data_IF_618166327530
#
_entry.id   IF_618166327530
#
_cell.length_a   1.000
_cell.length_b   1.000
_cell.length_c   1.000
_cell.angle_alpha   90.00
_cell.angle_beta   90.00
_cell.angle_gamma   90.00
#
_symmetry.space_group_name_H-M   'P 1'
#
loop_
_entity.id
_entity.type
_entity.pdbx_description
1 polymer ?
#
# COMPACT_ATOMS: atom_id res chain seq x y z
N UNK A 1 2.68 16.12 36.83
CA UNK A 1 2.31 16.86 38.31
C UNK A 1 1.48 15.97 39.09
N UNK A 2 1.05 15.41 40.17
CA UNK A 2 0.09 14.97 41.05
C UNK A 2 0.00 15.65 42.03
N UNK A 3 -1.31 15.64 42.50
CA UNK A 3 -2.40 16.17 43.39
C UNK A 3 -2.86 15.19 43.86
N UNK A 4 -2.81 14.89 45.34
CA UNK A 4 -3.84 13.79 45.78
C UNK A 4 -4.22 14.80 47.35
N UNK A 5 -5.68 14.36 47.05
CA UNK A 5 -5.89 15.10 48.90
C UNK A 5 -7.01 13.63 49.34
N UNK A 6 -6.53 13.36 50.75
CA UNK A 6 -7.07 12.47 51.43
C UNK A 6 -7.62 13.21 52.55
N UNK A 7 -8.77 12.16 52.61
CA UNK A 7 -10.07 12.50 53.62
C UNK A 7 -10.13 11.59 54.40
N UNK A 8 -10.08 11.39 56.04
CA UNK A 8 -9.74 10.46 56.73
C UNK A 8 -11.22 11.03 57.78
N UNK A 9 -12.42 9.87 58.26
CA UNK A 9 -13.31 10.18 59.20
C UNK A 9 -12.39 10.34 60.43
N UNK A 10 -13.23 10.89 61.23
CA UNK A 10 -12.60 11.33 62.76
C UNK A 10 -12.45 9.85 63.35
N UNK A 11 -13.43 9.22 63.41
CA UNK A 11 -13.90 7.98 64.19
C UNK A 11 -12.67 7.22 63.87
N UNK A 12 -12.09 7.20 62.30
CA UNK A 12 -11.21 6.32 61.63
C UNK A 12 -9.71 7.05 62.10
N UNK A 13 -9.77 8.06 62.28
CA UNK A 13 -8.52 8.73 62.69
C UNK A 13 -8.04 8.71 63.84
N UNK A 14 -9.18 8.47 64.54
CA UNK A 14 -8.38 7.80 65.86
C UNK A 14 -8.35 6.56 66.28
N UNK A 15 -9.10 5.41 65.77
CA UNK A 15 -8.39 4.08 65.33
C UNK A 15 -7.57 3.71 64.75
N UNK A 16 -6.44 4.48 63.90
CA UNK A 16 -5.00 4.23 63.36
C UNK A 16 -4.12 4.64 63.97
N UNK A 17 -4.15 5.71 64.82
CA UNK A 17 -2.96 6.63 65.64
C UNK A 17 -2.83 7.42 64.63
N UNK A 18 -3.76 7.84 63.67
CA UNK A 18 -2.87 8.98 62.86
C UNK A 18 -3.86 10.09 62.92
N UNK A 19 -2.75 11.55 63.83
CA UNK A 19 -3.38 12.70 64.04
C UNK A 19 -3.97 13.55 62.93
N UNK A 20 -4.23 13.22 61.89
CA UNK A 20 -4.41 13.57 60.49
C UNK A 20 -5.60 13.11 59.83
N UNK A 21 -6.39 13.98 60.02
CA UNK A 21 -8.34 13.99 59.10
C UNK A 21 -8.07 14.32 57.65
N UNK A 22 -7.79 15.69 57.58
CA UNK A 22 -7.34 16.10 55.81
C UNK A 22 -5.62 16.62 55.90
N UNK A 23 -5.60 15.72 54.63
CA UNK A 23 -3.70 16.09 54.51
C UNK A 23 -4.05 16.32 52.74
N UNK A 24 -3.30 17.67 52.22
CA UNK A 24 -3.61 17.60 51.08
C UNK A 24 -2.06 18.39 49.82
N UNK A 25 -1.69 16.93 49.38
CA UNK A 25 -0.41 16.60 48.77
C UNK A 25 -0.33 16.99 47.80
N UNK A 26 0.60 18.27 47.12
CA UNK A 26 0.97 18.19 46.11
C UNK A 26 2.43 18.47 45.46
N UNK A 27 2.54 17.48 44.37
CA UNK A 27 4.14 17.37 44.00
C UNK A 27 4.15 17.20 42.65
N UNK A 28 5.31 18.07 42.13
CA UNK A 28 5.88 17.97 41.05
C UNK A 28 6.84 17.17 40.87
N UNK A 29 6.99 16.47 39.65
CA UNK A 29 8.32 15.41 39.46
C UNK A 29 8.85 15.63 38.67
N UNK A 30 10.36 15.94 38.21
CA UNK A 30 10.82 16.69 36.59
C UNK A 30 11.85 15.61 36.68
N UNK A 31 12.07 14.85 35.82
CA UNK A 31 13.02 13.53 35.49
C UNK A 31 13.61 13.51 34.02
N UNK A 32 14.98 14.06 33.84
CA UNK A 32 15.73 14.30 33.05
C UNK A 32 16.51 13.30 32.96
N UNK A 33 16.67 12.02 31.21
CA UNK A 33 17.33 11.06 31.39
C UNK A 33 18.44 11.93 30.38
N UNK A 34 19.44 11.47 30.96
CA UNK A 34 20.98 12.21 30.35
C UNK A 34 21.11 11.17 29.50
N UNK A 35 21.46 9.84 29.92
CA UNK A 35 22.18 8.53 29.06
C UNK A 35 21.25 7.30 29.38
N UNK A 36 20.59 6.83 28.04
CA UNK A 36 20.28 5.69 27.86
C UNK A 36 20.04 4.99 26.89
N UNK A 37 21.28 3.59 26.55
CA UNK A 37 20.99 3.00 25.57
C UNK A 37 19.73 2.97 24.73
N UNK A 38 18.63 1.92 25.13
CA UNK A 38 17.22 1.82 24.75
C UNK A 38 16.97 3.35 24.01
N UNK A 39 17.04 4.47 24.26
CA UNK A 39 16.77 5.34 24.19
C UNK A 39 17.40 5.50 22.57
N UNK A 40 18.87 5.75 22.72
CA UNK A 40 19.63 5.41 21.43
C UNK A 40 19.23 4.79 20.41
N UNK A 41 19.33 3.30 20.67
CA UNK A 41 18.56 2.50 20.30
C UNK A 41 17.39 2.84 19.68
N UNK A 42 16.26 2.45 20.17
CA UNK A 42 14.97 3.30 19.10
C UNK A 42 15.30 3.85 18.59
N UNK A 43 15.72 5.24 18.84
CA UNK A 43 16.41 6.05 17.64
C UNK A 43 17.10 5.41 16.16
N UNK A 44 17.78 4.77 16.89
CA UNK A 44 18.21 4.46 15.29
C UNK A 44 17.57 3.32 14.85
N UNK A 45 16.38 2.41 15.57
CA UNK A 45 15.51 1.63 14.67
C UNK A 45 14.73 2.65 13.85
N UNK A 46 14.38 3.58 14.62
CA UNK A 46 13.52 4.64 14.08
C UNK A 46 13.65 4.87 12.64
N UNK A 47 14.85 5.17 12.51
CA UNK A 47 16.09 5.90 11.61
C UNK A 47 15.73 4.65 10.34
N UNK A 48 16.23 3.50 10.73
CA UNK A 48 16.13 2.48 9.56
C UNK A 48 14.27 2.16 9.52
N UNK A 49 13.55 2.26 9.76
CA UNK A 49 11.90 1.93 9.79
C UNK A 49 11.41 2.93 9.02
N UNK A 50 11.79 4.28 9.18
CA UNK A 50 11.69 5.65 7.85
C UNK A 50 12.15 5.10 6.43
N UNK A 51 13.44 4.45 6.64
CA UNK A 51 13.90 4.19 5.51
C UNK A 51 13.61 2.46 4.52
N UNK A 52 12.70 1.91 5.32
CA UNK A 52 12.01 0.68 5.01
C UNK A 52 10.28 1.65 4.73
N UNK A 53 9.64 2.24 5.05
CA UNK A 53 8.66 3.14 4.74
C UNK A 53 9.40 3.48 3.47
N UNK A 54 9.87 4.49 3.27
CA UNK A 54 10.75 5.34 1.69
C UNK A 54 10.75 4.21 0.78
N UNK A 55 11.10 2.42 0.67
CA UNK A 55 11.50 1.62 -0.10
C UNK A 55 10.26 1.24 -0.43
N UNK A 56 9.25 1.22 0.51
CA UNK A 56 7.64 0.47 0.50
C UNK A 56 7.30 1.74 -0.80
N UNK A 57 7.33 2.99 -0.18
CA UNK A 57 6.69 3.82 -1.11
C UNK A 57 6.97 3.80 -2.45
N UNK A 58 8.15 3.43 -2.58
CA UNK A 58 8.96 3.86 -3.83
C UNK A 58 8.40 2.36 -4.79
N UNK A 59 8.27 1.58 -3.53
CA UNK A 59 7.59 0.02 -4.41
C UNK A 59 6.33 0.28 -5.16
N UNK A 60 5.26 0.71 -4.67
CA UNK A 60 4.08 0.77 -4.68
C UNK A 60 4.19 1.92 -5.70
N UNK A 61 4.71 3.21 -5.87
CA UNK A 61 4.61 4.10 -6.94
C UNK A 61 5.20 2.86 -8.16
N UNK A 62 6.16 2.20 -8.53
CA UNK A 62 6.53 1.33 -9.12
C UNK A 62 5.25 -0.22 -9.46
N UNK A 63 4.75 -0.06 -8.77
CA UNK A 63 3.36 -1.28 -8.66
C UNK A 63 2.61 -0.91 -9.58
N UNK A 64 2.33 0.74 -8.94
CA UNK A 64 1.11 1.26 -9.54
C UNK A 64 1.27 1.35 -11.17
N UNK A 65 2.54 2.04 -11.43
CA UNK A 65 2.76 2.78 -13.06
C UNK A 65 3.01 1.29 -13.55
N UNK A 66 3.13 0.31 -12.89
CA UNK A 66 3.11 -1.17 -14.09
C UNK A 66 1.99 -1.52 -14.59
N UNK A 67 0.61 -2.34 -13.02
CA UNK A 67 -0.87 -1.75 -12.94
C UNK A 67 -1.20 -0.84 -14.32
N UNK A 68 -1.27 0.19 -14.17
CA UNK A 68 -1.78 1.15 -15.08
C UNK A 68 -1.39 0.81 -16.37
N UNK A 69 0.36 0.81 -17.11
CA UNK A 69 0.51 0.43 -17.54
C UNK A 69 0.04 -1.09 -18.51
N UNK A 70 -0.73 -2.10 -17.47
CA UNK A 70 -0.97 -3.65 -17.71
C UNK A 70 -2.38 -3.00 -18.47
N UNK A 71 -2.97 -2.53 -17.10
CA UNK A 71 -4.48 -1.95 -17.73
C UNK A 71 -4.72 -1.08 -19.05
N UNK A 72 -3.67 -0.46 -19.31
CA UNK A 72 -3.85 0.60 -20.64
C UNK A 72 -3.80 -0.43 -21.58
N UNK A 73 -2.79 -1.53 -21.46
CA UNK A 73 -2.64 -2.06 -22.81
C UNK A 73 -3.91 -2.81 -23.01
N UNK A 74 -4.43 -3.82 -21.73
CA UNK A 74 -5.67 -4.75 -21.68
C UNK A 74 -7.02 -4.08 -22.49
N UNK A 75 -6.87 -2.59 -22.25
CA UNK A 75 -8.25 -1.71 -23.36
C UNK A 75 -7.88 -1.89 -24.77
N UNK A 76 -6.40 -1.44 -24.74
CA UNK A 76 -6.15 -1.47 -26.29
C UNK A 76 -6.64 -2.88 -27.12
N UNK A 77 -6.03 -4.20 -26.29
CA UNK A 77 -6.49 -5.33 -26.60
C UNK A 77 -7.82 -5.80 -26.58
N UNK A 78 -8.32 -5.25 -25.89
CA UNK A 78 -10.07 -5.37 -26.00
C UNK A 78 -10.86 -4.77 -27.38
N UNK A 79 -9.83 -3.53 -27.49
CA UNK A 79 -10.79 -2.55 -28.40
C UNK A 79 -10.29 -3.06 -30.01
N UNK A 80 -9.13 -3.37 -30.21
CA UNK A 80 -8.75 -3.94 -31.22
C UNK A 80 -9.46 -5.50 -31.50
N UNK A 81 -9.67 -6.29 -30.70
CA UNK A 81 -10.80 -7.57 -31.04
C UNK A 81 -11.99 -7.40 -31.36
N UNK A 82 -12.70 -6.01 -30.57
CA UNK A 82 -13.27 -5.49 -31.11
C UNK A 82 -13.96 -5.19 -32.38
N UNK A 83 -12.50 -5.11 -33.14
CA UNK A 83 -12.34 -3.97 -34.45
C UNK A 83 -12.48 -5.13 -35.54
N UNK A 84 -12.05 -6.90 -34.66
CA UNK A 84 -12.05 -8.05 -35.38
C UNK A 84 -13.22 -8.34 -35.34
N UNK A 85 -13.94 -8.47 -34.25
CA UNK A 85 -15.43 -9.12 -34.27
C UNK A 85 -16.23 -7.86 -35.11
N UNK A 86 -16.36 -6.83 -35.57
CA UNK A 86 -16.81 -6.19 -36.08
C UNK A 86 -16.95 -6.39 -37.54
N UNK A 87 -15.59 -6.47 -38.05
CA UNK A 87 -15.31 -7.27 -39.23
C UNK A 87 -15.71 -8.49 -39.51
N UNK A 88 -15.44 -9.29 -38.53
CA UNK A 88 -16.06 -10.91 -38.57
C UNK A 88 -18.16 -10.68 -38.63
N UNK A 89 -18.67 -9.74 -38.03
CA UNK A 89 -20.18 -9.31 -38.07
C UNK A 89 -20.27 -9.21 -39.93
N UNK A 90 -19.61 -8.20 -40.40
CA UNK A 90 -20.09 -7.78 -41.60
C UNK A 90 -19.70 -8.51 -42.56
N UNK A 91 -18.51 -9.95 -42.67
CA UNK A 91 -18.39 -10.88 -43.81
C UNK A 91 -19.21 -12.03 -43.38
N UNK A 92 -19.86 -12.49 -42.55
CA UNK A 92 -20.83 -13.42 -41.85
C UNK A 92 -22.18 -12.39 -42.64
N UNK A 93 -22.48 -11.49 -42.47
CA UNK A 93 -23.96 -10.70 -42.79
C UNK A 93 -23.24 -11.08 -44.73
N UNK A 94 -22.64 -10.58 -44.89
CA UNK A 94 -22.37 -11.08 -46.22
C UNK A 94 -22.43 -12.51 -46.73
N UNK A 95 -21.98 -13.09 -46.20
CA UNK A 95 -22.36 -14.64 -46.88
C UNK A 95 -23.23 -15.27 -46.49
N UNK A 96 -24.12 -14.51 -45.23
CA UNK A 96 -25.47 -14.79 -45.22
C UNK A 96 -26.39 -14.18 -46.55
N UNK A 97 -26.09 -12.87 -47.06
CA UNK A 97 -26.73 -12.45 -48.36
C UNK A 97 -26.34 -13.50 -49.46
N UNK A 98 -25.14 -13.30 -49.73
CA UNK A 98 -24.59 -14.70 -50.75
C UNK A 98 -25.47 -16.23 -50.67
N UNK A 99 -25.47 -16.58 -49.60
CA UNK A 99 -26.60 -17.88 -49.06
C UNK A 99 -28.02 -17.79 -49.92
N UNK A 100 -28.11 -16.57 -49.78
CA UNK A 100 -29.52 -16.49 -50.19
C UNK A 100 -30.31 -16.10 -51.33
N UNK A 101 -28.74 -15.13 -52.55
CA UNK A 101 -29.05 -15.02 -53.66
C UNK A 101 -28.47 -16.44 -54.34
N UNK A 102 -27.60 -17.46 -53.94
CA UNK A 102 -27.54 -18.63 -54.32
C UNK A 102 -28.57 -19.47 -54.39
N UNK A 103 -29.39 -19.62 -53.36
CA UNK A 103 -30.57 -20.22 -53.18
C UNK A 103 -32.06 -19.97 -54.20
N UNK A 104 -32.06 -18.56 -54.42
CA UNK A 104 -32.74 -17.84 -55.36
C UNK A 104 -32.57 -18.81 -56.86
N UNK A 105 -31.40 -18.61 -57.11
CA UNK A 105 -30.29 -19.31 -58.62
C UNK A 105 -30.43 -20.68 -58.64
N UNK A 106 -31.32 -21.35 -57.30
CA UNK A 106 -31.49 -22.78 -57.37
C UNK A 106 -29.82 -23.70 -57.17
N UNK A 107 -29.08 -22.91 -56.90
CA UNK A 107 -27.42 -23.73 -56.38
C UNK A 107 -27.34 -24.03 -55.31
N UNK A 108 -27.73 -23.54 -53.99
CA UNK A 108 -27.84 -24.14 -52.79
C UNK A 108 -29.04 -24.13 -51.91
N UNK A 109 -29.17 -25.00 -51.04
CA UNK A 109 -30.61 -25.18 -50.20
C UNK A 109 -30.36 -24.28 -48.73
N UNK A 110 -31.99 -24.76 -48.38
CA UNK A 110 -32.76 -23.43 -47.09
C UNK A 110 -31.65 -23.98 -46.08
N UNK A 111 -30.99 -25.17 -45.96
CA UNK A 111 -29.72 -25.57 -45.06
C UNK A 111 -28.49 -24.61 -44.59
N UNK A 112 -28.04 -24.13 -45.79
CA UNK A 112 -27.19 -23.31 -45.75
C UNK A 112 -27.24 -21.71 -45.44
N UNK A 113 -28.68 -21.22 -45.59
CA UNK A 113 -28.95 -20.01 -45.11
C UNK A 113 -29.28 -20.19 -43.73
N UNK A 114 -29.79 -21.21 -43.00
CA UNK A 114 -29.99 -21.76 -41.39
C UNK A 114 -28.43 -21.61 -40.53
N UNK A 115 -27.78 -22.14 -41.43
CA UNK A 115 -25.77 -22.40 -41.02
C UNK A 115 -25.77 -21.07 -40.98
N UNK A 116 -25.76 -20.01 -41.70
CA UNK A 116 -25.34 -18.31 -41.31
C UNK A 116 -26.07 -17.81 -40.77
N UNK A 117 -27.36 -17.65 -40.55
CA UNK A 117 -28.20 -17.10 -39.51
C UNK A 117 -27.63 -17.08 -38.02
N UNK A 118 -27.44 -19.07 -37.94
CA UNK A 118 -27.41 -19.13 -36.51
C UNK A 118 -25.57 -18.54 -36.90
N UNK A 119 -24.74 -18.78 -37.24
CA UNK A 119 -23.23 -18.15 -37.44
C UNK A 119 -23.77 -16.36 -36.94
N UNK A 120 -24.34 -15.80 -38.31
CA UNK A 120 -24.79 -14.26 -37.65
C UNK A 120 -24.91 -14.11 -36.21
N UNK A 121 -26.02 -14.99 -35.62
CA UNK A 121 -26.47 -14.95 -34.41
C UNK A 121 -25.45 -15.10 -33.10
N UNK A 122 -24.15 -15.87 -33.11
CA UNK A 122 -23.02 -15.88 -32.75
C UNK A 122 -21.74 -14.48 -32.63
N UNK A 123 -22.25 -14.02 -34.32
CA UNK A 123 -21.11 -12.97 -34.44
C UNK A 123 -21.56 -11.74 -33.68
N UNK A 124 -22.83 -11.87 -33.54
CA UNK A 124 -23.58 -10.70 -32.94
C UNK A 124 -23.42 -10.68 -31.48
N UNK A 125 -23.81 -11.92 -30.58
CA UNK A 125 -23.26 -12.01 -29.49
C UNK A 125 -22.15 -11.88 -28.65
N UNK A 126 -21.00 -12.43 -29.56
CA UNK A 126 -19.41 -11.98 -29.73
C UNK A 126 -18.91 -10.89 -29.52
N UNK A 127 -19.80 -10.00 -30.54
CA UNK A 127 -19.40 -8.41 -30.53
C UNK A 127 -19.89 -7.47 -29.68
N UNK A 128 -20.99 -8.18 -28.73
CA UNK A 128 -21.79 -7.32 -27.62
C UNK A 128 -21.16 -8.05 -25.74
N UNK A 129 -20.86 -9.23 -25.85
CA UNK A 129 -19.79 -9.51 -25.42
C UNK A 129 -18.22 -8.98 -25.14
N UNK A 130 -17.77 -8.71 -26.30
CA UNK A 130 -16.90 -7.77 -26.53
C UNK A 130 -16.52 -6.38 -25.66
N UNK A 131 -18.27 -5.80 -26.56
CA UNK A 131 -18.50 -4.28 -26.69
C UNK A 131 -18.26 -3.88 -24.61
N UNK A 132 -18.99 -5.30 -23.55
CA UNK A 132 -18.84 -4.97 -22.18
C UNK A 132 -17.74 -5.23 -21.75
N UNK A 133 -16.85 -5.99 -22.16
CA UNK A 133 -15.19 -6.20 -21.81
C UNK A 133 -14.57 -4.99 -22.24
N UNK A 134 -14.85 -4.17 -23.14
CA UNK A 134 -14.53 -2.98 -23.06
C UNK A 134 -14.41 -1.54 -22.02
N UNK A 135 -15.82 -1.71 -21.68
CA UNK A 135 -16.63 -0.70 -20.80
C UNK A 135 -15.52 -1.38 -19.47
N UNK A 136 -16.11 -2.66 -19.25
CA UNK A 136 -15.09 -3.31 -17.96
C UNK A 136 -13.94 -2.90 -17.91
N UNK A 137 -12.96 -3.04 -18.88
CA UNK A 137 -11.23 -2.87 -18.77
C UNK A 137 -11.34 -1.62 -18.73
N UNK A 138 -12.07 -0.46 -19.41
CA UNK A 138 -11.76 0.91 -19.45
C UNK A 138 -12.30 1.21 -17.77
N UNK A 139 -13.28 0.16 -17.12
CA UNK A 139 -13.56 1.20 -15.74
C UNK A 139 -12.72 0.92 -14.93
N UNK A 140 -12.03 -0.10 -14.78
CA UNK A 140 -11.28 -1.00 -14.26
C UNK A 140 -9.92 -0.18 -14.25
N UNK A 141 -9.39 0.48 -15.72
CA UNK A 141 -8.53 1.59 -15.55
C UNK A 141 -8.26 2.83 -15.11
N UNK A 142 -9.77 3.67 -15.09
CA UNK A 142 -9.91 4.52 -14.36
C UNK A 142 -10.14 4.54 -12.91
N UNK A 143 -10.56 3.58 -12.53
CA UNK A 143 -10.16 2.94 -10.82
C UNK A 143 -8.85 3.29 -10.30
N UNK A 144 -7.87 2.54 -11.08
CA UNK A 144 -5.93 3.07 -11.09
C UNK A 144 -5.78 4.29 -10.57
N UNK A 145 -6.63 4.65 -12.09
CA UNK A 145 -5.77 5.90 -12.20
C UNK A 145 -6.72 7.14 -11.64
N UNK A 146 -7.46 6.82 -10.75
CA UNK A 146 -8.66 7.39 -9.60
C UNK A 146 -9.02 8.58 -10.86
N UNK A 147 -9.78 8.41 -12.14
CA UNK A 147 -10.52 8.89 -12.93
C UNK A 147 -11.68 8.76 -12.37
N UNK A 148 -13.04 10.05 -12.75
CA UNK A 148 -14.02 10.19 -12.75
C UNK A 148 -14.45 8.82 -13.98
N UNK A 149 -15.27 7.91 -12.65
CA UNK A 149 -16.28 6.58 -13.62
C UNK A 149 -17.28 7.21 -14.73
N UNK A 150 -17.80 8.18 -14.45
CA UNK A 150 -18.86 8.68 -14.80
C UNK A 150 -18.37 9.76 -16.55
N UNK A 151 -16.81 10.27 -16.42
CA UNK A 151 -16.37 11.07 -17.66
C UNK A 151 -16.10 9.89 -19.11
N UNK A 152 -16.08 10.07 -20.13
CA UNK A 152 -15.61 9.24 -21.06
C UNK A 152 -13.92 9.38 -21.15
N UNK A 153 -13.88 8.19 -21.23
CA UNK A 153 -11.77 8.08 -21.59
C UNK A 153 -12.16 7.41 -23.10
N UNK A 154 -10.56 8.84 -23.34
CA UNK A 154 -10.28 8.03 -25.20
C UNK A 154 -8.85 7.95 -24.52
N UNK A 155 -8.44 7.10 -25.14
CA UNK A 155 -6.81 6.50 -25.06
C UNK A 155 -6.80 6.75 -26.40
N UNK A 156 -5.30 6.97 -26.27
CA UNK A 156 -4.13 7.51 -27.69
C UNK A 156 -3.85 5.60 -27.84
N UNK A 157 -4.20 5.50 -29.37
CA UNK A 157 -3.48 4.20 -29.88
C UNK A 157 -2.28 4.15 -29.98
N UNK A 158 -1.78 3.21 -29.42
CA UNK A 158 0.01 3.32 -29.76
C UNK A 158 0.19 2.64 -30.66
N UNK A 159 0.51 3.01 -32.35
CA UNK A 159 1.06 2.55 -33.19
C UNK A 159 2.52 1.74 -33.22
N UNK A 160 2.10 0.39 -32.94
CA UNK A 160 3.84 -0.31 -32.83
C UNK A 160 4.46 -0.30 -33.92
N UNK A 161 3.91 -0.11 -35.03
CA UNK A 161 4.45 0.08 -36.35
C UNK A 161 4.84 1.50 -37.12
N UNK A 162 4.16 2.50 -36.28
CA UNK A 162 4.95 3.70 -36.65
C UNK A 162 6.38 3.56 -36.45
N UNK A 163 6.92 4.46 -37.73
CA UNK A 163 7.89 4.27 -38.49
C UNK A 163 9.00 4.73 -36.72
N UNK A 164 8.09 5.95 -36.33
CA UNK A 164 9.47 6.74 -34.74
C UNK A 164 8.96 5.50 -33.69
N UNK A 165 8.35 5.19 -33.51
CA UNK A 165 8.09 3.59 -32.71
C UNK A 165 9.20 2.89 -32.71
N UNK A 166 9.56 2.11 -34.17
CA UNK A 166 10.21 1.46 -34.50
C UNK A 166 11.94 2.51 -34.47
N UNK A 167 12.05 3.43 -34.64
CA UNK A 167 13.26 4.03 -34.93
C UNK A 167 13.64 4.12 -33.28
N UNK A 168 12.85 4.72 -32.37
CA UNK A 168 13.31 4.76 -30.67
C UNK A 168 13.52 3.72 -30.11
N UNK A 169 13.21 2.68 -30.67
CA UNK A 169 13.30 1.31 -29.84
C UNK A 169 13.98 0.65 -30.83
N UNK A 170 14.51 0.90 -31.88
CA UNK A 170 15.65 -0.06 -32.94
C UNK A 170 16.56 -1.23 -31.87
N UNK A 171 17.27 -0.15 -30.55
CA UNK A 171 18.41 -0.50 -30.58
C UNK A 171 17.78 -2.14 -29.25
N UNK A 172 16.49 -1.87 -28.61
CA UNK A 172 15.89 -2.66 -27.83
C UNK A 172 15.28 -4.14 -28.68
N UNK A 173 14.90 -3.90 -29.92
CA UNK A 173 14.47 -4.69 -30.83
C UNK A 173 15.18 -5.61 -31.45
N UNK A 174 17.09 -4.93 -31.46
CA UNK A 174 18.22 -5.57 -31.32
C UNK A 174 18.40 -6.62 -30.52
N UNK A 175 18.07 -6.46 -29.43
CA UNK A 175 18.78 -7.22 -28.07
C UNK A 175 17.57 -8.29 -28.16
N UNK A 176 16.29 -8.50 -28.43
CA UNK A 176 15.44 -9.05 -28.33
C UNK A 176 15.43 -10.15 -29.87
N UNK A 177 15.98 -9.88 -31.17
CA UNK A 177 15.91 -10.49 -32.34
C UNK A 177 16.28 -11.84 -32.17
N UNK A 178 17.81 -11.46 -31.53
CA UNK A 178 18.29 -12.56 -31.71
C UNK A 178 18.65 -13.42 -29.82
N UNK A 179 18.38 -14.11 -29.94
CA UNK A 179 18.75 -15.50 -28.68
C UNK A 179 19.77 -15.15 -27.80
N UNK A 180 21.40 -14.67 -28.03
CA UNK A 180 22.21 -14.57 -27.31
C UNK A 180 22.39 -13.22 -26.68
N UNK A 181 21.92 -12.31 -27.93
CA UNK A 181 21.72 -10.85 -27.37
C UNK A 181 20.30 -10.77 -26.04
N UNK A 182 19.23 -11.78 -26.00
CA UNK A 182 18.28 -11.75 -25.00
C UNK A 182 18.69 -12.04 -23.78
N UNK A 183 19.40 -13.00 -24.03
CA UNK A 183 20.64 -13.89 -22.50
C UNK A 183 20.96 -12.29 -21.88
N UNK A 184 21.76 -11.94 -22.74
CA UNK A 184 22.91 -10.94 -22.49
C UNK A 184 21.98 -9.60 -21.79
N UNK A 185 20.64 -9.28 -22.12
CA UNK A 185 19.69 -8.83 -21.83
C UNK A 185 19.52 -8.98 -20.38
N UNK A 186 19.13 -10.34 -20.32
CA UNK A 186 17.96 -10.73 -19.22
C UNK A 186 19.10 -10.63 -18.32
N UNK A 187 20.41 -10.94 -18.01
CA UNK A 187 21.79 -10.68 -17.45
C UNK A 187 21.77 -9.39 -16.41
N UNK A 188 21.66 -8.59 -17.93
CA UNK A 188 21.97 -7.31 -17.37
C UNK A 188 20.60 -6.81 -16.73
N UNK A 189 19.19 -7.04 -16.73
CA UNK A 189 18.21 -6.51 -16.19
C UNK A 189 18.47 -7.44 -14.58
N UNK A 190 18.79 -8.73 -14.54
CA UNK A 190 19.06 -9.44 -13.19
C UNK A 190 19.86 -8.42 -12.31
N UNK A 191 20.95 -8.10 -13.24
CA UNK A 191 21.86 -7.34 -12.40
C UNK A 191 21.34 -5.47 -11.42
N UNK A 192 20.68 -5.12 -12.61
CA UNK A 192 20.10 -4.01 -12.01
C UNK A 192 19.16 -4.04 -11.21
N UNK A 193 18.15 -5.22 -11.68
CA UNK A 193 17.23 -5.69 -10.30
C UNK A 193 17.60 -5.85 -8.76
N UNK A 194 18.62 -6.56 -8.63
CA UNK A 194 19.12 -6.66 -7.66
C UNK A 194 20.26 -5.40 -7.01
N UNK A 195 20.37 -4.49 -7.89
CA UNK A 195 21.12 -3.17 -7.24
C UNK A 195 20.00 -2.60 -6.98
N UNK A 196 19.00 -2.23 -7.65
CA UNK A 196 18.08 -1.19 -7.71
C UNK A 196 16.64 -1.93 -6.78
N UNK A 197 16.40 -3.05 -6.21
CA UNK A 197 15.20 -4.09 -5.87
C UNK A 197 15.21 -3.33 -4.65
N UNK A 198 13.76 -2.26 -3.90
CA UNK A 198 13.03 -2.17 -3.11
C UNK A 198 13.22 -3.26 -2.10
N UNK A 199 13.30 -4.70 -2.38
CA UNK A 199 12.34 -5.59 -1.18
C UNK A 199 14.10 -6.32 -0.42
N UNK A 200 15.10 -5.88 -1.55
CA UNK A 200 16.52 -6.29 -0.97
C UNK A 200 16.77 -5.48 -0.17
N UNK A 201 16.55 -3.97 -0.40
CA UNK A 201 16.85 -2.88 0.55
C UNK A 201 15.73 -2.89 2.33
N UNK A 202 14.58 -3.15 1.58
CA UNK A 202 14.18 -3.28 2.67
C UNK A 202 14.84 -4.81 4.19
N UNK A 203 15.13 -5.52 3.21
CA UNK A 203 15.61 -6.61 4.05
C UNK A 203 17.32 -5.91 4.51
N UNK A 204 17.66 -5.58 4.07
CA UNK A 204 19.48 -5.12 4.11
C UNK A 204 18.34 -4.17 5.65
N UNK A 205 18.02 -2.97 5.53
CA UNK A 205 17.54 -2.23 6.78
C UNK A 205 16.84 -2.75 8.28
N UNK A 206 16.42 -4.23 7.52
CA UNK A 206 15.77 -5.17 9.11
C UNK A 206 17.39 -5.91 9.39
N UNK A 207 18.13 -6.03 8.81
CA UNK A 207 19.47 -6.87 9.32
C UNK A 207 19.92 -5.81 10.06
N UNK A 208 20.12 -4.60 9.62
CA UNK A 208 20.72 -3.52 10.26
C UNK A 208 19.42 -3.40 11.84
N UNK A 209 18.66 -2.90 11.65
CA UNK A 209 17.82 -3.13 13.04
C UNK A 209 18.18 -4.64 14.11
N UNK A 210 18.32 -5.75 13.56
CA UNK A 210 18.49 -6.74 14.19
C UNK A 210 19.99 -6.85 14.89
N UNK A 211 21.36 -6.49 13.71
CA UNK A 211 22.49 -5.77 14.07
C UNK A 211 22.25 -4.76 15.38
N UNK A 212 21.54 -3.76 15.33
CA UNK A 212 21.60 -2.70 16.54
C UNK A 212 20.77 -3.20 17.89
N UNK A 213 20.06 -4.27 17.70
CA UNK A 213 19.12 -4.73 18.89
C UNK A 213 20.06 -6.14 19.71
N UNK A 214 21.25 -6.63 19.01
CA UNK A 214 22.10 -7.28 20.01
C UNK A 214 23.42 -6.50 19.75
N UNK A 215 23.55 -5.42 19.36
CA UNK A 215 24.76 -4.54 20.00
C UNK A 215 24.12 -3.96 21.33
N UNK A 216 22.66 -3.26 21.21
CA UNK A 216 22.36 -2.71 22.71
C UNK A 216 22.50 -3.95 24.04
N UNK A 217 22.21 -5.16 23.56
CA UNK A 217 21.79 -6.00 24.64
C UNK A 217 23.40 -6.40 25.17
N UNK A 218 24.28 -6.08 24.19
CA UNK A 218 25.66 -6.16 24.74
C UNK A 218 26.02 -4.86 25.44
N UNK A 219 25.29 -3.73 25.12
CA UNK A 219 26.21 -2.41 25.53
C UNK A 219 25.63 -2.28 27.08
N UNK A 220 24.68 -2.50 27.25
CA UNK A 220 23.95 -2.39 28.38
C UNK A 220 24.44 -3.14 29.67
N UNK A 221 25.31 -3.92 29.38
CA UNK A 221 26.35 -4.49 30.56
C UNK A 221 27.25 -4.09 30.67
N UNK A 222 27.36 -2.80 30.00
CA UNK A 222 28.84 -1.64 30.61
C UNK A 222 28.49 -0.59 30.81
N UNK A 223 27.04 0.31 30.27
CA UNK A 223 26.71 1.30 30.10
C UNK A 223 25.40 1.92 30.76
N UNK A 224 25.81 2.39 31.62
CA UNK A 224 24.25 2.41 33.02
C UNK A 224 23.33 3.19 32.77
N UNK A 225 22.16 3.50 33.02
CA UNK A 225 21.33 4.31 32.45
C UNK A 225 21.48 6.03 33.64
N UNK A 226 21.39 6.88 33.68
CA UNK A 226 21.95 7.90 33.79
C UNK A 226 20.83 8.53 33.61
N UNK A 227 19.92 8.87 34.78
CA UNK A 227 18.71 9.83 34.75
C UNK A 227 18.67 11.39 36.36
N UNK A 228 18.31 12.25 35.95
CA UNK A 228 18.46 13.53 37.11
C UNK A 228 17.04 13.45 37.36
N UNK A 229 16.59 13.28 38.56
CA UNK A 229 15.40 13.81 39.01
C UNK A 229 15.23 14.57 39.86
N UNK A 230 14.54 15.54 40.07
CA UNK A 230 14.33 16.53 40.78
C UNK A 230 12.53 16.49 41.32
N UNK A 231 12.40 16.40 42.43
CA UNK A 231 10.95 16.06 43.12
C UNK A 231 11.01 17.54 43.92
N UNK A 232 9.71 18.35 43.80
CA UNK A 232 9.10 19.00 44.67
C UNK A 232 7.79 18.42 45.29
N UNK A 233 7.25 18.57 46.57
CA UNK A 233 6.10 18.23 47.02
C UNK A 233 5.95 18.98 48.36
N UNK A 234 4.65 19.50 48.50
CA UNK A 234 3.98 20.23 49.49
C UNK A 234 2.90 19.27 50.19
N UNK A 235 3.14 19.14 51.36
CA UNK A 235 2.37 18.26 52.45
C UNK A 235 1.35 19.77 53.56
N UNK A 236 0.15 19.72 53.07
CA UNK A 236 -0.50 20.67 54.23
C UNK A 236 -1.47 19.93 54.65
N UNK A 237 -1.28 19.78 55.78
CA UNK A 237 -2.46 19.00 56.55
C UNK A 237 -3.59 20.25 57.26
N UNK A 238 -4.94 19.71 56.80
CA UNK A 238 -5.85 20.82 56.76
C UNK A 238 -7.03 21.06 58.04
N UNK A 239 -6.58 19.68 58.53
CA UNK A 239 -7.49 19.84 60.33
C UNK A 239 -6.54 18.34 60.93
N UNK A 240 -6.29 18.46 62.04
CA UNK A 240 -5.79 17.76 62.93
C UNK A 240 -6.99 16.88 63.31
N UNK A 241 -6.83 15.75 63.58
CA UNK A 241 -7.80 14.42 64.26
C UNK A 241 -8.22 14.99 65.95
N UNK A 242 -9.66 14.53 66.31
CA UNK A 242 -9.87 14.69 67.77
C UNK A 242 -8.91 13.78 68.74
N UNK A 243 -7.84 13.93 68.88
CA UNK A 243 -6.97 12.13 69.39
C UNK A 243 -5.86 13.53 70.07
N UNK A 244 -5.37 14.89 70.34
CA UNK A 244 -4.20 15.44 70.62
C UNK A 244 -5.36 16.39 71.84
N UNK A 245 -5.16 16.04 73.29
CA UNK A 245 -5.87 16.65 74.45
C UNK A 245 -4.46 17.02 75.17
N UNK A 246 -4.23 17.82 74.84
CA UNK A 246 -3.18 18.76 75.09
C UNK A 246 -3.62 19.12 76.74
N UNK A 247 -3.25 18.07 77.92
CA UNK A 247 -3.38 18.23 79.06
C UNK A 247 -2.15 18.93 79.74
N UNK A 248 -2.92 20.89 79.52
CA UNK A 248 -2.07 21.75 80.21
C UNK A 248 -1.89 21.05 81.67
N UNK A 249 -0.91 20.90 82.30
CA UNK A 249 -0.56 20.66 83.89
C UNK A 249 0.58 21.99 83.95
N UNK A 250 -0.67 22.76 85.09
CA UNK A 250 -0.40 23.67 86.07
C UNK A 250 0.70 23.05 87.01
#
# INVERSE_FOLDING_TARGET
ANATAMIIDEDRAASILTPVEKTLNAGVTLTQVILNEDLNMNKDILIKQREIKKAEIKKAELDLVLETAEAYMAVLKVESSAKIQKNNLELTKRNLELAKERKEAGISGQADIYRFESELSKSISSLVETMLNIDIAKTNLKRIINYNLQQPLELVNIDFNSGDFLTSNSEFFKYISNQNNTNLLIDFMHEMAMKSSTDLKKIDYGVEIQKRLIKNTKNKKFIPTIALQANYSINNIIAEGAGSSYSDSN
#
